data_IF_752553447418
#
_entry.id   IF_752553447418
#
_cell.length_a   1.000
_cell.length_b   1.000
_cell.length_c   1.000
_cell.angle_alpha   90.00
_cell.angle_beta   90.00
_cell.angle_gamma   90.00
#
_symmetry.space_group_name_H-M   'P 1'
#
loop_
_entity.id
_entity.type
_entity.pdbx_description
1 polymer ?
#
# COMPACT_ATOMS: atom_id res chain seq x y z
N UNK A 1 -1.47 1.07 -19.40
CA UNK A 1 -0.60 1.75 -17.79
C UNK A 1 -1.19 0.40 -17.04
N UNK A 2 -0.74 0.14 -16.67
CA UNK A 2 -1.20 -1.38 -15.68
C UNK A 2 -0.58 -0.98 -13.97
N UNK A 3 -1.89 -1.25 -13.08
CA UNK A 3 -2.18 -1.08 -11.93
C UNK A 3 -0.49 -1.76 -10.98
N UNK A 4 -0.49 -3.14 -11.27
CA UNK A 4 0.74 -3.81 -10.99
C UNK A 4 2.24 -2.87 -11.00
N UNK A 5 2.14 -2.09 -12.08
CA UNK A 5 3.35 -1.69 -12.42
C UNK A 5 3.73 -0.14 -11.97
N UNK A 6 2.22 0.68 -11.32
CA UNK A 6 2.46 1.71 -10.77
C UNK A 6 2.51 1.52 -8.70
N UNK A 7 2.04 0.11 -8.05
CA UNK A 7 2.53 -0.47 -7.69
C UNK A 7 4.21 -0.58 -7.40
N UNK A 8 4.65 -1.20 -7.99
CA UNK A 8 6.09 -1.78 -8.14
C UNK A 8 6.85 -0.34 -8.09
N UNK A 9 6.40 0.90 -8.96
CA UNK A 9 7.28 2.27 -9.07
C UNK A 9 7.27 2.75 -7.80
N UNK A 10 5.98 2.87 -7.32
CA UNK A 10 5.96 3.48 -5.95
C UNK A 10 7.05 2.71 -4.54
N UNK A 11 7.13 1.06 -4.78
CA UNK A 11 7.83 0.65 -3.94
C UNK A 11 9.32 0.82 -3.99
N UNK A 12 9.42 1.20 -5.42
CA UNK A 12 10.93 1.72 -5.78
C UNK A 12 10.99 2.89 -5.33
N UNK A 13 9.87 4.18 -5.57
CA UNK A 13 10.28 5.34 -4.68
C UNK A 13 10.46 5.15 -3.05
N UNK A 14 10.04 4.33 -2.54
CA UNK A 14 10.07 4.01 -0.71
C UNK A 14 11.35 3.41 -0.92
N UNK A 15 11.47 2.65 -1.26
CA UNK A 15 13.28 1.95 -1.20
C UNK A 15 14.02 3.25 -1.26
N UNK A 16 14.34 4.23 -2.64
CA UNK A 16 14.96 5.01 -2.53
C UNK A 16 14.65 5.77 -1.45
N UNK A 17 13.44 6.38 -1.39
CA UNK A 17 13.48 7.23 -0.08
C UNK A 17 13.94 7.21 1.38
N UNK A 18 14.41 5.42 1.42
CA UNK A 18 14.98 5.02 2.68
C UNK A 18 16.42 5.00 2.37
N UNK A 19 16.89 4.72 1.33
CA UNK A 19 17.73 5.05 0.77
C UNK A 19 18.52 6.58 0.87
N UNK A 20 17.90 7.28 0.60
CA UNK A 20 18.17 8.34 0.86
C UNK A 20 18.78 9.20 2.37
N UNK A 21 17.65 8.66 2.65
CA UNK A 21 17.76 8.80 4.68
C UNK A 21 19.28 8.45 5.24
N UNK A 22 19.55 7.39 4.20
CA UNK A 22 20.91 6.81 4.94
C UNK A 22 22.07 7.62 4.41
N UNK A 23 22.26 8.88 4.03
CA UNK A 23 22.84 9.34 3.01
C UNK A 23 22.81 10.47 3.67
N UNK A 24 21.90 11.42 4.16
CA UNK A 24 21.93 12.37 4.89
C UNK A 24 22.58 12.51 6.23
N UNK A 25 23.66 13.58 6.55
CA UNK A 25 24.49 13.90 7.44
C UNK A 25 23.35 13.73 8.83
N UNK A 26 23.42 13.19 9.87
CA UNK A 26 23.17 12.88 11.21
C UNK A 26 23.02 14.04 12.08
N UNK A 27 23.72 15.64 11.96
CA UNK A 27 23.24 16.52 12.36
C UNK A 27 22.43 17.53 11.07
N UNK A 28 22.07 17.17 10.03
CA UNK A 28 21.31 17.65 9.20
C UNK A 28 19.59 17.75 9.38
N UNK A 29 19.68 17.53 10.74
CA UNK A 29 18.00 17.22 11.20
C UNK A 29 16.36 18.10 10.38
N UNK A 30 17.36 19.18 9.71
CA UNK A 30 16.26 19.76 9.02
C UNK A 30 15.88 18.99 7.81
N UNK A 31 17.02 18.71 7.02
CA UNK A 31 16.48 17.70 5.89
C UNK A 31 16.22 16.57 6.01
N UNK A 32 16.28 15.48 7.23
CA UNK A 32 16.42 14.72 7.76
C UNK A 32 14.71 14.18 7.93
N UNK A 33 14.20 15.30 8.75
CA UNK A 33 12.65 15.58 9.28
C UNK A 33 11.78 15.96 7.47
N UNK A 34 12.39 16.28 6.68
CA UNK A 34 11.37 16.93 5.50
C UNK A 34 11.53 15.32 4.80
N UNK A 35 12.84 14.74 4.38
CA UNK A 35 12.98 13.59 3.87
C UNK A 35 11.55 12.52 4.49
N UNK A 36 11.66 12.22 5.82
CA UNK A 36 10.88 11.50 6.73
C UNK A 36 9.85 11.31 6.72
N UNK A 37 8.97 13.26 6.81
CA UNK A 37 7.68 13.85 6.41
C UNK A 37 7.23 13.10 5.17
N UNK A 38 8.29 13.37 4.02
CA UNK A 38 7.11 12.85 2.90
C UNK A 38 7.25 11.33 2.59
N UNK A 39 8.32 10.81 3.49
CA UNK A 39 8.29 9.33 3.10
C UNK A 39 7.17 9.00 3.62
N UNK A 40 6.96 8.99 4.88
CA UNK A 40 5.60 8.71 5.81
C UNK A 40 3.92 9.18 5.18
N UNK A 41 4.38 10.51 4.91
CA UNK A 41 2.83 10.68 3.86
C UNK A 41 2.62 9.48 2.95
N UNK A 42 3.92 9.31 2.17
CA UNK A 42 3.83 8.67 1.01
C UNK A 42 3.52 6.69 1.28
N UNK A 43 4.19 6.66 2.21
CA UNK A 43 3.87 5.02 2.55
C UNK A 43 2.48 5.14 3.25
N UNK A 44 1.45 6.00 3.84
CA UNK A 44 0.29 6.36 4.05
C UNK A 44 -0.53 6.05 2.53
N UNK A 45 -0.30 7.23 1.86
CA UNK A 45 -0.96 7.41 0.97
C UNK A 45 -0.99 6.25 -0.21
N UNK A 46 0.05 5.54 -0.30
CA UNK A 46 0.41 3.73 -1.06
C UNK A 46 -0.60 2.52 -0.72
N UNK A 47 -0.11 2.43 0.66
CA UNK A 47 -1.26 1.53 1.42
C UNK A 47 -2.70 2.42 1.65
N UNK A 48 -2.91 2.90 1.60
CA UNK A 48 -4.33 3.65 1.29
C UNK A 48 -5.31 3.75 -0.24
N UNK A 49 -4.58 3.22 -0.99
CA UNK A 49 -4.75 3.56 -2.04
C UNK A 49 -4.66 1.81 -2.48
N UNK A 50 -3.70 0.83 -2.22
CA UNK A 50 -4.09 -0.07 -2.10
C UNK A 50 -5.17 -1.07 -1.58
N UNK A 51 -5.58 -0.12 -0.45
CA UNK A 51 -6.74 -0.30 0.98
C UNK A 51 -7.98 -0.50 -0.18
N UNK A 52 -8.46 0.55 -1.14
CA UNK A 52 -9.17 1.22 -1.58
C UNK A 52 -9.65 0.50 -2.88
N UNK A 53 -8.12 0.14 -3.76
CA UNK A 53 -8.66 -0.22 -4.96
C UNK A 53 -7.85 -1.70 -5.36
N UNK A 54 -6.40 -2.09 -4.97
CA UNK A 54 -5.91 -3.21 -5.23
C UNK A 54 -7.01 -4.26 -4.76
N UNK A 55 -6.51 -4.33 -3.06
CA UNK A 55 -6.79 -5.43 -2.53
C UNK A 55 -8.52 -5.85 -2.69
N UNK A 56 -9.32 -4.81 -2.67
CA UNK A 56 -11.17 -5.20 -3.04
C UNK A 56 -10.77 -6.15 -4.55
N UNK A 57 -9.79 -5.54 -5.21
CA UNK A 57 -9.95 -5.93 -6.94
C UNK A 57 -9.17 -7.59 -6.75
N UNK A 58 -8.27 -7.75 -6.14
CA UNK A 58 -7.85 -8.66 -5.61
C UNK A 58 -8.23 -9.77 -5.14
N UNK A 59 -9.09 -9.56 -4.53
CA UNK A 59 -10.18 -10.48 -3.68
C UNK A 59 -11.32 -11.20 -4.65
N UNK A 60 -11.64 -9.99 -5.57
CA UNK A 60 -12.50 -10.42 -6.44
C UNK A 60 -12.22 -11.66 -7.43
N UNK A 61 -11.00 -11.07 -8.19
CA UNK A 61 -10.20 -12.00 -9.26
C UNK A 61 -9.98 -13.57 -8.79
N UNK A 62 -9.61 -13.39 -7.20
CA UNK A 62 -9.16 -14.92 -6.72
C UNK A 62 -10.81 -15.77 -6.19
N UNK A 63 -11.99 -15.05 -6.17
CA UNK A 63 -12.99 -15.78 -6.06
C UNK A 63 -13.43 -16.16 -7.60
N UNK A 64 -13.44 -14.93 -8.28
CA UNK A 64 -13.93 -16.16 -9.89
C UNK A 64 -13.08 -16.97 -10.37
N UNK A 65 -11.71 -17.32 -9.69
CA UNK A 65 -11.20 -18.15 -10.08
C UNK A 65 -10.72 -19.24 -9.30
N UNK A 66 -11.49 -19.49 -8.23
CA UNK A 66 -11.65 -20.30 -7.52
C UNK A 66 -10.35 -20.41 -6.51
N UNK A 67 -9.80 -19.78 -5.98
CA UNK A 67 -8.24 -19.70 -5.69
C UNK A 67 -8.65 -18.35 -4.00
N UNK A 68 -9.90 -18.39 -3.48
CA UNK A 68 -10.08 -17.45 -2.09
C UNK A 68 -9.47 -17.52 -1.74
N UNK A 69 -9.00 -18.44 -0.55
CA UNK A 69 -8.09 -18.88 0.56
C UNK A 69 -6.40 -18.07 0.01
N UNK A 70 -6.07 -18.35 -0.84
CA UNK A 70 -4.96 -17.91 -0.97
C UNK A 70 -4.89 -16.28 -1.42
N UNK A 71 -5.64 -15.90 -1.38
CA UNK A 71 -5.88 -14.09 -1.92
C UNK A 71 -6.47 -13.17 -0.76
N UNK A 72 -7.21 -14.34 -0.17
CA UNK A 72 -7.80 -13.71 1.41
C UNK A 72 -6.55 -13.96 2.24
N UNK A 73 -5.66 -14.77 2.40
CA UNK A 73 -4.24 -15.11 2.86
C UNK A 73 -3.68 -13.81 2.67
N UNK A 74 -3.60 -13.38 1.87
CA UNK A 74 -2.30 -12.46 0.94
C UNK A 74 -2.96 -11.34 1.46
N UNK A 75 -4.69 -10.54 1.69
CA UNK A 75 -4.87 -9.91 1.65
C UNK A 75 -4.75 -9.30 3.19
N UNK A 76 -4.98 -10.75 3.97
CA UNK A 76 -5.03 -10.47 5.66
C UNK A 76 -3.70 -10.24 5.87
N UNK A 77 -2.72 -10.95 5.68
CA UNK A 77 -1.17 -10.29 5.90
C UNK A 77 -0.61 -8.85 5.38
N UNK A 78 -1.52 -8.51 4.58
CA UNK A 78 -0.80 -7.10 3.95
C UNK A 78 -1.50 -6.22 4.66
N UNK A 79 -2.58 -6.61 5.18
CA UNK A 79 -3.01 -5.30 5.84
C UNK A 79 -2.77 -4.87 7.24
N UNK A 80 -2.35 -6.54 7.78
CA UNK A 80 -1.22 -6.90 9.13
C UNK A 80 -0.18 -5.63 9.04
N UNK A 81 0.32 -6.13 7.95
CA UNK A 81 1.86 -5.27 7.25
C UNK A 81 1.77 -4.16 7.80
N UNK A 82 0.58 -3.37 6.76
CA UNK A 82 0.22 -1.55 6.85
C UNK A 82 0.25 -1.67 8.33
N UNK A 83 -0.39 -1.89 8.91
CA UNK A 83 -1.02 -1.62 10.68
C UNK A 83 0.89 -1.78 11.29
N UNK A 84 1.74 -2.30 11.08
CA UNK A 84 3.08 -2.71 11.64
C UNK A 84 3.64 -1.42 11.03
N UNK A 85 3.91 -0.88 9.61
CA UNK A 85 4.38 0.12 9.22
C UNK A 85 3.74 1.51 9.51
N UNK A 86 2.36 1.47 9.68
CA UNK A 86 1.99 2.72 10.85
C UNK A 86 2.61 3.00 11.87
N UNK A 87 2.78 1.83 12.68
CA UNK A 87 2.89 1.69 14.02
C UNK A 87 5.01 2.49 14.13
N UNK A 88 5.14 1.77 13.07
CA UNK A 88 6.88 2.04 13.30
C UNK A 88 7.07 3.47 12.64
N UNK A 89 6.26 4.01 11.98
CA UNK A 89 5.90 5.23 11.64
C UNK A 89 5.62 6.33 12.53
N UNK A 90 4.73 5.82 13.71
CA UNK A 90 3.96 6.71 14.80
C UNK A 90 5.21 6.49 15.59
N UNK A 91 6.08 5.47 15.76
CA UNK A 91 7.37 5.27 16.86
C UNK A 91 8.33 5.83 16.56
N UNK A 92 8.79 6.62 15.43
CA UNK A 92 9.76 7.59 14.86
C UNK A 92 9.06 8.88 15.34
N UNK A 93 7.76 9.08 15.47
CA UNK A 93 7.01 10.31 15.77
C UNK A 93 7.88 10.84 17.44
N UNK A 94 7.86 9.40 17.88
CA UNK A 94 8.11 10.04 19.38
C UNK A 94 9.82 10.27 19.86
N UNK A 95 11.01 10.44 18.66
CA UNK A 95 11.62 10.74 19.32
C UNK A 95 12.33 12.09 18.51
N UNK A 96 13.51 12.44 19.26
CA UNK A 96 14.08 14.00 17.91
C UNK A 96 14.40 13.30 17.05
N UNK A 97 14.27 14.12 15.84
CA UNK A 97 14.92 13.70 14.38
C UNK A 97 16.33 13.33 14.60
N UNK A 98 17.04 12.90 13.83
CA UNK A 98 18.62 11.90 13.86
C UNK A 98 19.36 11.54 15.50
N UNK A 99 18.47 11.09 16.36
CA UNK A 99 18.93 10.80 17.56
C UNK A 99 18.76 9.36 17.50
N UNK A 100 19.42 8.60 17.98
CA UNK A 100 19.71 6.89 17.98
C UNK A 100 18.14 6.21 17.83
N UNK A 101 17.84 6.79 18.63
CA UNK A 101 16.07 6.47 19.02
C UNK A 101 15.40 6.06 17.70
N UNK A 102 15.01 7.42 17.01
CA UNK A 102 15.00 7.80 15.43
C UNK A 102 14.79 6.85 14.52
N UNK A 103 16.55 6.89 14.67
CA UNK A 103 17.33 5.75 13.66
C UNK A 103 16.37 4.22 13.83
N UNK A 104 16.10 3.93 14.73
CA UNK A 104 16.13 2.86 15.63
C UNK A 104 14.83 2.53 14.72
N UNK A 105 13.41 3.15 15.01
CA UNK A 105 12.57 3.40 14.37
C UNK A 105 12.12 3.47 13.10
N UNK A 106 12.98 4.22 12.52
CA UNK A 106 13.06 4.67 10.87
C UNK A 106 13.75 2.95 10.27
N UNK A 107 14.62 2.57 10.92
CA UNK A 107 15.09 1.18 10.59
C UNK A 107 14.08 0.25 10.34
N UNK A 108 13.29 0.37 11.82
CA UNK A 108 12.07 -0.77 11.87
C UNK A 108 11.12 0.03 10.84
N UNK A 109 10.55 0.83 10.45
CA UNK A 109 9.85 1.14 9.90
C UNK A 109 10.51 0.41 8.09
N UNK A 110 11.23 0.44 7.31
CA UNK A 110 12.25 -0.08 6.90
C UNK A 110 12.63 -1.36 6.45
N UNK A 111 12.34 -1.92 7.37
CA UNK A 111 12.38 -3.42 7.45
C UNK A 111 10.79 -4.09 7.46
N UNK A 112 9.84 -3.20 8.33
CA UNK A 112 8.73 -3.77 7.76
C UNK A 112 8.22 -3.30 6.66
N UNK A 113 8.07 -2.31 5.97
CA UNK A 113 7.84 -2.19 4.48
C UNK A 113 8.59 -3.13 3.86
N UNK A 114 9.75 -2.97 3.98
CA UNK A 114 10.81 -3.78 2.90
C UNK A 114 9.78 -5.20 2.79
N UNK A 115 9.34 -6.08 4.08
CA UNK A 115 9.20 -7.76 4.15
C UNK A 115 7.86 -7.55 3.19
N UNK A 116 6.86 -6.48 3.61
CA UNK A 116 5.50 -6.18 2.86
C UNK A 116 5.77 -6.16 1.58
N UNK A 117 6.61 -5.11 0.84
CA UNK A 117 6.66 -5.40 -0.25
C UNK A 117 7.42 -6.78 -1.25
N UNK A 118 8.15 -7.44 -0.26
CA UNK A 118 9.16 -8.74 -0.85
C UNK A 118 7.69 -9.68 -0.86
N UNK A 119 6.63 -10.13 -0.38
CA UNK A 119 5.40 -10.62 0.12
C UNK A 119 4.68 -10.16 -1.47
N UNK A 120 4.17 -8.59 -1.20
CA UNK A 120 3.05 -8.70 -2.03
C UNK A 120 3.78 -8.63 -3.78
N UNK A 121 5.12 -8.48 -3.63
CA UNK A 121 5.95 -8.50 -5.12
C UNK A 121 5.57 -10.01 -6.01
N UNK A 122 5.74 -10.75 -4.77
CA UNK A 122 6.39 -12.14 -4.93
C UNK A 122 4.63 -13.19 -4.81
N UNK A 123 3.57 -12.25 -4.24
CA UNK A 123 2.06 -12.86 -4.68
C UNK A 123 1.18 -12.29 -4.96
N UNK A 124 0.91 -11.31 -4.42
CA UNK A 124 -0.43 -10.34 -4.51
C UNK A 124 -0.10 -9.94 -6.06
N UNK A 125 0.98 -9.38 -6.62
CA UNK A 125 0.89 -8.58 -7.76
C UNK A 125 1.09 -10.02 -8.58
N UNK A 126 1.94 -11.01 -8.59
CA UNK A 126 2.00 -11.95 -9.54
C UNK A 126 0.71 -12.88 -9.58
N UNK A 127 -0.24 -12.93 -8.72
CA UNK A 127 -1.64 -13.55 -9.15
C UNK A 127 -2.60 -12.93 -9.38
N UNK A 128 -2.31 -11.46 -9.08
CA UNK A 128 -3.46 -10.08 -9.70
C UNK A 128 -2.75 -10.36 -11.49
N UNK A 129 -1.62 -10.14 -11.73
CA UNK A 129 -1.46 -10.63 -13.19
C UNK A 129 -1.76 -11.88 -14.10
N UNK A 130 -1.72 -12.99 -13.23
CA UNK A 130 -2.09 -13.92 -13.82
C UNK A 130 -3.77 -14.03 -14.21
N UNK A 131 -3.95 -13.44 -12.87
CA UNK A 131 -6.13 -13.56 -13.22
C UNK A 131 -6.93 -12.48 -13.46
N UNK A 132 -6.27 -11.59 -13.25
CA UNK A 132 -6.74 -10.58 -13.75
C UNK A 132 -6.47 -9.92 -15.50
N UNK A 133 -7.71 -9.36 -16.65
CA UNK A 133 -7.12 -9.36 -17.61
C UNK A 133 -6.46 -7.62 -17.97
N UNK A 134 -5.99 -7.61 -18.65
CA UNK A 134 -5.30 -6.51 -18.87
C UNK A 134 -6.25 -4.92 -19.41
N UNK A 135 -7.53 -5.02 -19.42
CA UNK A 135 -8.40 -3.93 -19.53
C UNK A 135 -8.63 -3.61 -17.68
N UNK A 136 -8.68 -4.70 -17.21
CA UNK A 136 -8.93 -4.23 -15.95
C UNK A 136 -7.85 -3.54 -14.78
N UNK A 137 -6.53 -4.17 -14.95
CA UNK A 137 -5.61 -3.74 -14.95
C UNK A 137 -5.40 -2.64 -15.15
N UNK A 138 -5.73 -1.99 -16.25
CA UNK A 138 -5.53 -0.70 -16.97
C UNK A 138 -6.63 0.07 -16.13
N UNK A 139 -7.78 -0.29 -15.73
CA UNK A 139 -9.02 0.50 -15.17
C UNK A 139 -8.68 1.19 -13.54
N UNK A 140 -7.91 -0.55 -12.96
CA UNK A 140 -7.61 -0.16 -11.45
C UNK A 140 -5.98 1.08 -11.73
N UNK A 141 -5.21 0.86 -12.90
CA UNK A 141 -3.89 1.77 -12.86
C UNK A 141 -4.75 3.21 -13.15
N UNK A 142 -5.34 3.63 -13.51
CA UNK A 142 -6.51 5.09 -13.18
C UNK A 142 -6.82 5.63 -12.17
N UNK A 143 -7.67 4.38 -12.02
CA UNK A 143 -8.67 4.69 -10.30
C UNK A 143 -7.50 4.51 -9.61
N UNK A 144 -6.40 3.95 -9.02
CA UNK A 144 -5.12 4.24 -8.29
C UNK A 144 -4.56 5.68 -8.84
N UNK A 145 -3.93 6.14 -9.79
CA UNK A 145 -3.39 7.24 -10.03
C UNK A 145 -4.29 8.17 -9.80
N UNK A 146 -5.76 8.13 -9.68
CA UNK A 146 -6.63 9.04 -9.23
C UNK A 146 -6.65 9.11 -8.24
N UNK A 147 -6.93 8.41 -7.50
CA UNK A 147 -6.83 8.00 -5.86
C UNK A 147 -5.44 8.93 -5.35
N UNK A 148 -4.74 8.55 -5.39
CA UNK A 148 -3.21 9.30 -5.05
C UNK A 148 -3.45 10.95 -5.23
N UNK A 149 -3.95 11.23 -6.40
CA UNK A 149 -3.76 12.78 -7.09
C UNK A 149 -4.51 13.73 -6.25
N UNK A 150 -5.80 12.71 -5.69
CA UNK A 150 -6.83 13.29 -4.76
C UNK A 150 -6.47 13.49 -3.42
N UNK A 151 -5.28 12.60 -3.33
CA UNK A 151 -4.90 12.41 -1.85
C UNK A 151 -2.97 13.18 -1.23
N UNK A 152 -3.24 13.63 -2.43
CA UNK A 152 -1.55 13.76 -2.20
C UNK A 152 -0.91 14.52 -1.02
N UNK A 153 -2.37 15.52 -0.53
CA UNK A 153 -1.65 16.47 0.43
C UNK A 153 -1.04 15.34 2.21
N UNK A 154 -1.88 13.92 1.53
CA UNK A 154 -1.40 12.84 2.76
C UNK A 154 -3.32 12.61 3.23
N UNK A 155 -3.09 11.49 3.83
CA UNK A 155 -3.81 10.58 4.20
C UNK A 155 -4.11 10.27 5.57
N UNK A 156 -5.00 10.62 6.17
CA UNK A 156 -4.81 10.39 7.67
C UNK A 156 -4.94 8.68 8.19
N UNK A 157 -3.58 8.45 8.80
CA UNK A 157 -3.30 6.79 9.03
C UNK A 157 -4.43 6.57 10.01
N UNK A 158 -4.92 5.26 9.32
CA UNK A 158 -6.09 4.52 10.46
C UNK A 158 -5.89 2.95 10.35
N UNK A 159 -5.40 2.36 11.06
CA UNK A 159 -5.68 0.80 11.08
C UNK A 159 -6.43 0.21 11.18
N UNK A 160 -6.60 -0.90 10.79
CA UNK A 160 -7.94 -1.39 10.09
C UNK A 160 -7.59 -2.96 10.72
N UNK A 161 -8.43 -3.50 11.17
CA UNK A 161 -8.75 -5.05 11.54
C UNK A 161 -8.63 -5.90 10.19
N UNK A 162 -7.78 -6.73 10.20
CA UNK A 162 -7.87 -7.23 8.60
C UNK A 162 -8.97 -8.24 8.85
N UNK A 163 -9.26 -8.87 9.13
CA UNK A 163 -10.33 -10.29 9.12
C UNK A 163 -11.81 -8.62 8.63
N UNK A 164 -12.23 -8.07 9.18
CA UNK A 164 -12.95 -7.19 9.33
C UNK A 164 -13.13 -6.36 7.71
N UNK A 165 -11.59 -6.41 7.20
CA UNK A 165 -11.41 -5.35 6.40
C UNK A 165 -11.79 -6.55 4.96
N UNK A 166 -11.25 -7.96 4.71
CA UNK A 166 -11.24 -8.81 4.05
C UNK A 166 -12.77 -9.14 3.90
N UNK A 167 -14.32 -9.35 4.74
CA UNK A 167 -14.95 -9.11 4.87
C UNK A 167 -15.73 -8.23 4.86
N UNK A 168 -15.84 -7.38 4.59
CA UNK A 168 -16.23 -5.81 4.22
C UNK A 168 -16.06 -6.00 2.40
N UNK A 169 -14.70 -6.06 2.15
CA UNK A 169 -14.37 -6.43 0.79
C UNK A 169 -15.26 -7.07 -0.24
N UNK A 170 -15.38 -8.08 0.27
CA UNK A 170 -16.12 -9.36 -0.34
C UNK A 170 -17.82 -8.93 -0.05
N UNK A 171 -17.91 -8.59 1.03
CA UNK A 171 -19.29 -7.96 1.31
C UNK A 171 -20.09 -7.35 -0.08
N UNK A 172 -19.20 -5.94 -0.49
CA UNK A 172 -19.27 -4.71 -0.79
C UNK A 172 -18.87 -5.32 -2.78
N UNK A 173 -18.69 -6.55 -2.62
CA UNK A 173 -18.84 -7.07 -4.00
C UNK A 173 -19.86 -7.55 -4.78
N UNK A 174 -20.11 -6.99 -5.84
CA UNK A 174 -21.35 -7.39 -6.37
C UNK A 174 -21.29 -9.00 -7.16
N UNK A 175 -22.67 -9.35 -6.38
CA UNK A 175 -22.51 -10.76 -6.93
C UNK A 175 -22.31 -10.95 -8.60
N UNK A 176 -21.38 -12.02 -8.71
CA UNK A 176 -21.06 -12.74 -10.61
C UNK A 176 -22.37 -12.48 -11.19
N UNK A 177 -22.93 -11.41 -11.66
CA UNK A 177 -24.09 -11.55 -12.53
C UNK A 177 -24.11 -10.58 -13.60
N UNK A 178 -23.45 -9.75 -13.50
CA UNK A 178 -22.79 -8.67 -14.97
C UNK A 178 -21.80 -8.11 -14.64
N UNK A 179 -21.23 -8.67 -16.24
CA UNK A 179 -19.72 -7.74 -16.09
C UNK A 179 -19.62 -6.11 -16.31
N UNK A 180 -20.23 -5.31 -15.30
CA UNK A 180 -20.21 -4.23 -15.42
C UNK A 180 -19.72 -3.46 -13.88
N UNK A 181 -18.60 -3.37 -13.77
CA UNK A 181 -17.67 -2.29 -13.34
C UNK A 181 -18.37 -0.91 -12.89
N UNK A 182 -19.22 -0.92 -12.41
CA UNK A 182 -19.91 0.38 -12.06
C UNK A 182 -18.96 1.64 -11.40
N UNK A 183 -18.12 2.05 -12.45
CA UNK A 183 -17.22 3.15 -12.01
C UNK A 183 -18.54 4.23 -12.04
N UNK A 184 -18.83 4.65 -10.80
CA UNK A 184 -19.69 5.48 -10.89
C UNK A 184 -19.13 6.88 -11.30
N UNK A 185 -19.64 7.64 -12.45
CA UNK A 185 -19.80 8.62 -13.18
C UNK A 185 -19.02 10.15 -12.61
N UNK A 186 -17.68 10.38 -12.99
CA UNK A 186 -17.29 11.19 -13.07
C UNK A 186 -18.42 12.55 -14.40
N UNK A 187 -18.81 13.11 -13.26
CA UNK A 187 -19.53 14.61 -13.68
C UNK A 187 -18.39 15.43 -13.09
#
# INVERSE_FOLDING_TARGET
MDITQLILDDHHEQRRLFAILEQIDRSDTGTLSAVWARLGSFLELHAAAEEAIFYPALLQVGIAARRRSGVEEETLDAIGDHNDIRDAVAEAARHPVGSDGWYAAVAGANLANGDHMAEEEREGLTDFRRLAGLQQRHSLAVAFAAFEARNFAGVEPVDKDPGAYVSQAEAGTPSVGDGSLNIGGLK
#
